data_IF_898932358616
#
_entry.id   IF_898932358616
#
_cell.length_a   1.000
_cell.length_b   1.000
_cell.length_c   1.000
_cell.angle_alpha   90.00
_cell.angle_beta   90.00
_cell.angle_gamma   90.00
#
_symmetry.space_group_name_H-M   'P 1'
#
loop_
_entity.id
_entity.type
_entity.pdbx_description
1 polymer ?
#
# COMPACT_ATOMS: atom_id res chain seq x y z
N UNK A 1 -7.80 -3.61 0.55
CA UNK A 1 -6.54 -4.13 0.14
C UNK A 1 -5.93 -3.60 -1.15
N UNK A 2 -4.17 -3.56 -1.13
CA UNK A 2 -3.67 -2.87 -1.79
C UNK A 2 -3.32 -4.07 -2.74
N UNK A 3 -2.60 -4.29 -3.85
CA UNK A 3 -1.43 -5.25 -4.46
C UNK A 3 -0.80 -4.42 -5.47
N UNK A 4 0.22 -4.25 -4.98
CA UNK A 4 1.90 -4.05 -5.25
C UNK A 4 2.29 -4.72 -6.52
N UNK A 5 3.12 -4.14 -7.52
CA UNK A 5 4.02 -5.00 -8.19
C UNK A 5 4.78 -4.31 -8.44
N UNK A 6 6.09 -5.00 -8.22
CA UNK A 6 7.36 -4.13 -8.27
C UNK A 6 8.06 -4.86 -9.34
N UNK A 7 8.86 -4.14 -10.25
CA UNK A 7 9.67 -4.46 -10.96
C UNK A 7 11.43 -4.17 -11.04
N UNK A 8 11.29 -3.14 -9.77
CA UNK A 8 12.53 -2.70 -9.17
C UNK A 8 12.95 -3.70 -8.35
N UNK A 9 13.44 -4.58 -7.94
CA UNK A 9 13.85 -4.85 -6.86
C UNK A 9 14.64 -4.09 -5.50
N UNK A 10 14.97 -3.38 -6.08
CA UNK A 10 15.86 -2.45 -5.28
C UNK A 10 14.76 -1.33 -4.47
N UNK A 11 13.32 -1.43 -4.99
CA UNK A 11 12.83 -0.19 -4.08
C UNK A 11 11.46 -1.19 -3.36
N UNK A 12 11.88 -2.58 -3.38
CA UNK A 12 10.93 -3.62 -2.54
C UNK A 12 11.25 -2.89 -1.05
N UNK A 13 12.00 -2.97 -0.43
CA UNK A 13 11.89 -2.11 0.75
C UNK A 13 11.98 -0.54 1.43
N UNK A 14 11.98 -0.16 0.05
CA UNK A 14 11.29 1.17 0.46
C UNK A 14 9.71 1.26 0.14
N UNK A 15 9.31 0.36 -0.63
CA UNK A 15 8.06 0.40 -0.51
C UNK A 15 7.42 -0.04 0.49
N UNK A 16 8.07 -1.02 1.31
CA UNK A 16 7.46 -1.56 3.01
C UNK A 16 7.48 -0.60 3.48
N UNK A 17 9.06 -0.11 3.82
CA UNK A 17 8.83 1.44 4.72
C UNK A 17 8.22 2.47 4.28
N UNK A 18 7.78 2.78 3.38
CA UNK A 18 6.70 3.88 3.11
C UNK A 18 5.47 3.27 3.89
N UNK A 19 5.09 1.98 3.50
CA UNK A 19 3.64 1.43 4.17
C UNK A 19 3.64 1.54 5.50
N UNK A 20 4.74 0.64 6.12
CA UNK A 20 4.71 1.04 7.66
C UNK A 20 5.08 1.74 8.28
N UNK A 21 5.51 3.54 7.45
CA UNK A 21 5.59 4.63 8.46
C UNK A 21 4.10 5.32 8.47
N UNK A 22 3.10 4.95 7.40
CA UNK A 22 2.13 5.26 7.80
C UNK A 22 1.32 5.27 8.59
N UNK A 23 1.11 6.23 9.76
CA UNK A 23 0.34 6.48 10.67
C UNK A 23 -0.90 7.58 10.31
N UNK A 24 -2.33 6.78 11.04
CA UNK A 24 -3.05 8.25 11.20
C UNK A 24 -4.08 8.06 12.06
N UNK A 25 -4.90 8.65 12.32
CA UNK A 25 -6.10 8.43 13.44
C UNK A 25 -7.13 7.82 12.85
N UNK A 26 -7.10 7.44 11.89
CA UNK A 26 -8.64 6.60 11.35
C UNK A 26 -7.78 5.10 10.57
N UNK A 27 -6.66 4.82 10.47
CA UNK A 27 -6.32 3.59 10.48
C UNK A 27 -5.75 2.92 11.46
N UNK A 28 -6.84 2.17 11.43
CA UNK A 28 -6.72 1.07 13.33
C UNK A 28 -5.76 -0.24 12.93
N UNK A 29 -5.11 -0.48 12.12
CA UNK A 29 -4.51 -1.67 11.67
C UNK A 29 -3.68 -1.57 10.31
N UNK A 30 -2.78 -1.54 9.80
CA UNK A 30 -2.59 -2.15 8.67
C UNK A 30 -1.00 -3.45 8.57
N UNK A 31 -1.42 -4.10 7.85
CA UNK A 31 -0.02 -5.48 8.03
C UNK A 31 0.05 -5.87 6.15
N UNK A 32 1.43 -6.39 5.94
CA UNK A 32 1.47 -7.21 4.60
C UNK A 32 0.58 -8.34 4.72
N UNK A 33 -0.22 -8.78 3.84
CA UNK A 33 -0.81 -9.95 3.94
C UNK A 33 -0.30 -10.84 2.48
N UNK A 34 0.19 -10.72 1.97
CA UNK A 34 1.06 -11.03 1.01
C UNK A 34 2.41 -10.77 0.41
N UNK A 35 3.10 -11.58 -0.03
CA UNK A 35 4.59 -11.34 -0.59
C UNK A 35 4.57 -12.42 -1.57
N UNK A 36 5.07 -12.09 -2.58
CA UNK A 36 5.59 -13.35 -3.51
C UNK A 36 6.84 -12.63 -5.06
N UNK A 37 7.83 -13.28 -4.95
CA UNK A 37 8.91 -13.12 -5.90
C UNK A 37 8.71 -13.97 -7.10
N UNK A 38 8.47 -13.76 -8.04
CA UNK A 38 8.45 -14.28 -9.50
C UNK A 38 9.98 -13.97 -10.09
N UNK A 39 10.41 -15.21 -9.77
CA UNK A 39 11.91 -15.11 -10.38
C UNK A 39 12.06 -15.51 -11.96
N UNK A 40 11.42 -15.68 -12.36
CA UNK A 40 11.46 -15.92 -14.20
C UNK A 40 10.90 -14.15 -14.46
N UNK A 41 10.31 -13.43 -13.89
CA UNK A 41 10.35 -12.02 -14.48
C UNK A 41 10.70 -11.16 -13.64
N UNK A 42 11.12 -11.79 -12.38
CA UNK A 42 12.04 -10.56 -11.51
C UNK A 42 11.44 -9.46 -11.00
N UNK A 43 10.24 -10.01 -10.62
CA UNK A 43 9.20 -8.83 -10.01
C UNK A 43 8.51 -9.69 -8.81
N UNK A 44 8.30 -8.66 -8.13
CA UNK A 44 7.47 -8.95 -6.77
C UNK A 44 6.07 -8.39 -6.54
N UNK A 45 5.24 -9.12 -6.00
CA UNK A 45 3.81 -8.74 -6.03
C UNK A 45 4.05 -8.60 -4.09
N UNK A 46 3.27 -7.35 -3.71
CA UNK A 46 3.38 -7.10 -2.47
C UNK A 46 1.82 -6.99 -2.06
N UNK A 47 0.84 -7.94 -0.96
CA UNK A 47 -0.55 -7.06 -0.61
C UNK A 47 -0.37 -6.60 0.69
N UNK A 48 -1.28 -5.58 0.81
CA UNK A 48 -1.12 -5.31 1.93
C UNK A 48 -2.09 -4.57 2.48
N UNK A 49 -2.93 -4.68 3.61
CA UNK A 49 -4.29 -4.32 3.80
C UNK A 49 -3.84 -3.09 4.99
N UNK A 50 -4.73 -2.33 4.77
CA UNK A 50 -5.02 -1.23 5.61
C UNK A 50 -6.61 -1.17 6.56
N UNK A 51 -6.75 -1.04 7.19
CA UNK A 51 -8.35 -1.31 8.46
C UNK A 51 -8.38 0.43 8.41
N UNK A 52 -9.45 0.65 8.26
CA UNK A 52 -9.55 1.98 8.93
C UNK A 52 -11.09 1.71 9.61
N UNK A 53 -10.55 2.86 10.40
CA UNK A 53 -11.54 3.32 11.34
C UNK A 53 -11.56 4.67 12.04
N UNK A 54 -12.81 5.04 12.72
CA UNK A 54 -12.78 6.69 13.42
C UNK A 54 -13.68 6.53 14.12
N UNK A 55 -13.47 7.21 15.32
CA UNK A 55 -14.05 6.63 17.01
C UNK A 55 -15.36 7.51 16.93
N UNK A 56 -15.31 8.81 16.09
CA UNK A 56 -16.21 10.38 16.61
C UNK A 56 -17.53 9.68 15.30
N UNK A 57 -17.12 9.11 13.92
CA UNK A 57 -18.07 9.14 13.04
C UNK A 57 -17.65 7.76 12.07
N UNK A 58 -18.85 7.75 11.28
CA UNK A 58 -18.71 6.84 10.53
C UNK A 58 -18.19 7.92 9.18
N UNK A 59 -17.05 6.81 8.86
CA UNK A 59 -16.17 7.52 7.44
C UNK A 59 -16.56 7.33 6.32
N UNK A 60 -16.90 8.28 5.39
CA UNK A 60 -17.47 7.99 3.98
C UNK A 60 -16.44 7.91 3.00
N UNK A 61 -16.83 7.24 1.74
CA UNK A 61 -16.05 6.30 0.93
C UNK A 61 -15.05 7.55 0.00
N UNK A 62 -15.64 9.15 0.51
CA UNK A 62 -14.84 9.98 -0.26
C UNK A 62 -13.49 10.50 0.83
N UNK A 63 -13.74 10.18 1.88
CA UNK A 63 -12.93 10.37 3.34
C UNK A 63 -11.59 8.90 3.13
N UNK A 64 -12.56 7.67 2.94
CA UNK A 64 -11.32 6.56 2.55
C UNK A 64 -10.36 7.03 1.59
N UNK A 65 -11.40 7.07 0.34
CA UNK A 65 -10.64 7.70 -0.83
C UNK A 65 -9.46 8.15 -0.68
N UNK A 66 -9.76 9.61 -0.69
CA UNK A 66 -8.99 10.96 0.06
C UNK A 66 -7.70 10.39 0.92
N UNK A 67 -7.66 9.12 1.86
CA UNK A 67 -6.76 8.80 2.49
C UNK A 67 -5.82 7.88 2.04
N UNK A 68 -6.26 6.70 1.08
CA UNK A 68 -5.79 6.18 0.29
C UNK A 68 -5.22 6.40 -1.02
N UNK A 69 -5.74 7.87 -1.17
CA UNK A 69 -4.38 8.33 -2.70
C UNK A 69 -3.31 9.00 -1.37
N UNK A 70 -3.54 9.77 -0.44
CA UNK A 70 -2.46 9.89 0.13
C UNK A 70 -1.26 9.12 0.66
N UNK A 71 -2.10 7.78 0.61
CA UNK A 71 -0.89 6.31 0.93
C UNK A 71 -0.23 6.26 -0.16
N UNK A 72 -0.84 5.84 -1.36
CA UNK A 72 -0.43 5.19 -2.19
C UNK A 72 0.79 6.23 -3.51
N UNK A 73 -0.29 7.32 -3.03
CA UNK A 73 1.00 8.15 -4.29
C UNK A 73 2.51 8.30 -4.34
N UNK A 74 2.94 8.30 -2.75
CA UNK A 74 4.47 8.30 -2.66
C UNK A 74 4.83 7.45 -2.74
N UNK A 75 4.41 6.11 -2.85
CA UNK A 75 4.90 5.05 -3.66
C UNK A 75 4.73 4.55 -4.89
N UNK A 76 3.47 4.79 -5.86
CA UNK A 76 3.95 4.68 -6.54
C UNK A 76 4.51 5.53 -7.46
N UNK A 77 4.99 6.43 -6.88
CA UNK A 77 6.29 7.56 -7.25
C UNK A 77 7.78 6.72 -7.28
N UNK A 78 7.85 5.91 -6.76
CA UNK A 78 9.09 4.83 -7.00
C UNK A 78 9.40 3.98 -8.06
N UNK A 79 10.08 4.43 -8.77
CA UNK A 79 10.25 3.66 -9.91
C UNK A 79 10.43 1.88 -10.09
N UNK A 80 9.23 1.58 -10.78
CA UNK A 80 9.39 0.05 -11.23
C UNK A 80 7.92 -0.04 -10.54
N UNK A 81 7.40 0.28 -9.37
CA UNK A 81 6.29 0.40 -8.36
C UNK A 81 5.09 0.64 -9.19
N UNK A 82 3.71 -0.39 -9.51
CA UNK A 82 2.67 -0.18 -9.96
C UNK A 82 1.81 -0.32 -9.12
N UNK A 83 0.35 -0.70 -9.06
CA UNK A 83 -0.49 -0.96 -8.48
C UNK A 83 -1.94 -1.71 -9.19
N UNK A 84 -2.22 -2.60 -9.06
CA UNK A 84 -3.28 -3.78 -10.07
C UNK A 84 -4.38 -3.18 -9.06
N UNK A 85 -5.62 -3.71 -9.80
CA UNK A 85 -6.92 -3.82 -9.19
C UNK A 85 -7.65 -2.63 -9.06
N UNK A 86 -6.78 -1.26 -9.64
CA UNK A 86 -7.22 0.20 -9.11
C UNK A 86 -7.75 0.96 -9.84
#
# INVERSE_FOLDING_TARGET
DFSFSITNLKKVGEVIEALENTSDNIIKHSFMFDFYKNQKTNTVKLGYRFIFQSHQKTLSDDEINTKVQEIINPVLELDGVSIQGM
#
